data_IF_728006289655
#
_entry.id   IF_728006289655
#
_cell.length_a   1.000
_cell.length_b   1.000
_cell.length_c   1.000
_cell.angle_alpha   90.00
_cell.angle_beta   90.00
_cell.angle_gamma   90.00
#
_symmetry.space_group_name_H-M   'P 1'
#
loop_
_entity.id
_entity.type
_entity.pdbx_description
1 polymer ?
#
# COMPACT_ATOMS: atom_id res chain seq x y z
N UNK A 1 -6.30 -17.52 12.76
CA UNK A 1 -5.50 -17.83 11.18
C UNK A 1 -5.73 -16.79 10.30
N UNK A 2 -6.70 -15.90 10.48
CA UNK A 2 -6.36 -14.58 9.80
C UNK A 2 -5.57 -13.51 9.98
N UNK A 3 -5.64 -13.42 11.83
CA UNK A 3 -4.28 -12.73 12.31
C UNK A 3 -2.98 -12.76 11.75
N UNK A 4 -2.71 -13.76 11.82
CA UNK A 4 -1.94 -14.34 11.38
C UNK A 4 -1.28 -14.13 9.84
N UNK A 5 -2.08 -14.38 8.78
CA UNK A 5 -1.87 -13.32 7.61
C UNK A 5 -1.94 -12.00 7.06
N UNK A 6 -2.41 -10.92 8.25
CA UNK A 6 -2.41 -10.15 8.55
C UNK A 6 -1.26 -9.53 9.40
N UNK A 7 -0.88 -10.21 10.08
CA UNK A 7 0.31 -9.53 10.84
C UNK A 7 1.86 -10.03 9.62
N UNK A 8 1.32 -11.40 8.71
CA UNK A 8 2.38 -11.44 8.13
C UNK A 8 2.47 -10.08 7.12
N UNK A 9 1.09 -9.27 6.38
CA UNK A 9 0.88 -8.42 5.75
C UNK A 9 1.91 -6.92 5.78
N UNK A 10 1.42 -7.36 7.53
CA UNK A 10 2.15 -6.19 8.20
C UNK A 10 3.62 -6.08 8.16
N UNK A 11 4.62 -6.52 8.33
CA UNK A 11 5.86 -7.16 8.60
C UNK A 11 6.61 -7.38 6.97
N UNK A 12 5.93 -7.94 6.06
CA UNK A 12 6.18 -7.60 4.61
C UNK A 12 6.16 -6.32 4.05
N UNK A 13 4.95 -5.58 4.45
CA UNK A 13 4.94 -4.25 3.86
C UNK A 13 5.46 -3.14 4.94
N UNK A 14 5.78 -3.52 5.87
CA UNK A 14 6.62 -3.01 6.73
C UNK A 14 8.30 -2.49 6.54
N UNK A 15 8.17 -3.67 6.21
CA UNK A 15 9.82 -4.52 5.78
C UNK A 15 9.92 -3.51 4.16
N UNK A 16 9.47 -3.86 3.30
CA UNK A 16 9.10 -3.34 2.01
C UNK A 16 8.97 -1.79 1.80
N UNK A 17 8.25 -1.00 2.61
CA UNK A 17 7.98 0.28 2.79
C UNK A 17 9.45 0.82 3.40
N UNK A 18 9.96 0.50 4.78
CA UNK A 18 11.61 0.52 5.20
C UNK A 18 12.78 0.12 3.63
N UNK A 19 12.33 -0.82 2.70
CA UNK A 19 13.45 -0.49 1.60
C UNK A 19 13.16 0.39 0.53
N UNK A 20 12.00 1.15 0.60
CA UNK A 20 11.32 1.97 -0.64
C UNK A 20 12.68 3.54 -0.04
N UNK A 21 12.73 3.09 1.39
CA UNK A 21 13.27 4.13 2.02
C UNK A 21 14.75 4.75 1.64
N UNK A 22 15.65 3.36 1.49
CA UNK A 22 16.71 3.20 0.97
C UNK A 22 16.96 3.29 -0.24
N UNK A 23 16.13 2.82 -1.11
CA UNK A 23 15.89 2.61 -2.71
C UNK A 23 15.63 3.97 -3.77
N UNK A 24 14.71 4.32 -2.59
CA UNK A 24 14.22 5.43 -4.13
C UNK A 24 15.06 7.14 -3.57
N UNK A 25 15.31 7.82 -2.63
CA UNK A 25 16.15 8.64 -2.85
C UNK A 25 17.41 9.23 -3.63
N UNK A 26 16.98 9.95 -4.76
CA UNK A 26 18.47 10.41 -5.47
C UNK A 26 18.34 9.65 -6.38
N UNK A 27 17.27 8.88 -6.74
CA UNK A 27 17.09 7.33 -7.70
C UNK A 27 15.74 7.99 -8.49
N UNK A 28 15.48 7.72 -10.11
CA UNK A 28 14.24 7.72 -10.05
C UNK A 28 13.34 6.73 -10.00
N UNK A 29 11.79 7.41 -9.14
CA UNK A 29 10.98 6.43 -8.98
C UNK A 29 10.58 4.97 -10.12
N UNK A 30 10.34 5.44 -10.90
CA UNK A 30 9.15 4.86 -12.15
C UNK A 30 10.62 3.29 -12.49
N UNK A 31 11.60 3.59 -12.59
CA UNK A 31 12.47 2.44 -12.70
C UNK A 31 12.45 1.43 -11.37
N UNK A 32 12.86 1.58 -10.54
CA UNK A 32 12.64 0.87 -9.14
C UNK A 32 11.58 0.34 -9.20
N UNK A 33 10.50 0.70 -9.36
CA UNK A 33 9.07 0.40 -8.98
C UNK A 33 8.52 -0.71 -10.00
N UNK A 34 9.19 -0.32 -11.26
CA UNK A 34 9.37 -1.67 -12.52
C UNK A 34 9.86 -2.71 -12.40
N UNK A 35 10.74 -2.69 -11.56
CA UNK A 35 11.83 -3.71 -11.23
C UNK A 35 10.91 -5.04 -9.98
N UNK A 36 9.96 -4.15 -8.96
CA UNK A 36 9.91 -4.84 -7.82
C UNK A 36 8.47 -4.98 -8.40
N UNK A 37 7.76 -4.44 -9.33
CA UNK A 37 6.73 -5.08 -9.88
C UNK A 37 6.94 -6.33 -11.02
N UNK A 38 7.75 -6.25 -11.88
CA UNK A 38 7.61 -7.27 -12.34
C UNK A 38 8.67 -9.18 -11.50
N UNK A 39 9.29 -8.49 -10.24
CA UNK A 39 9.71 -9.98 -9.63
C UNK A 39 8.51 -9.98 -8.96
N UNK A 40 7.70 -9.35 -8.38
CA UNK A 40 6.65 -9.80 -7.74
C UNK A 40 5.28 -10.11 -8.75
N UNK A 41 5.35 -10.01 -9.84
CA UNK A 41 4.64 -10.54 -11.07
C UNK A 41 5.01 -11.94 -11.31
N UNK A 42 5.98 -12.26 -11.03
CA UNK A 42 6.86 -13.63 -11.68
C UNK A 42 5.82 -14.63 -10.84
N UNK A 43 6.11 -14.71 -9.21
CA UNK A 43 5.41 -15.75 -8.51
C UNK A 43 4.20 -15.66 -8.55
N UNK A 44 3.34 -14.74 -8.94
CA UNK A 44 2.01 -14.72 -8.89
C UNK A 44 1.59 -15.48 -10.26
N UNK A 45 1.97 -15.11 -11.35
CA UNK A 45 1.67 -15.15 -12.34
C UNK A 45 1.64 -17.05 -12.35
N UNK A 46 2.88 -17.98 -12.25
CA UNK A 46 3.31 -19.00 -11.86
C UNK A 46 2.02 -19.78 -11.13
N UNK A 47 1.86 -18.86 -9.81
CA UNK A 47 1.10 -19.70 -8.94
C UNK A 47 -0.71 -19.32 -9.58
N UNK A 48 -0.70 -18.57 -10.33
CA UNK A 48 -1.75 -18.26 -10.58
C UNK A 48 -2.36 -19.55 -12.69
N UNK A 49 -0.66 -19.30 -12.66
CA UNK A 49 -1.14 -21.13 -13.99
C UNK A 49 -0.97 -22.15 -13.08
N UNK A 50 -0.35 -22.21 -11.79
CA UNK A 50 -1.12 -23.81 -11.24
C UNK A 50 -1.93 -24.08 -10.93
N UNK A 51 -2.58 -23.79 -10.36
CA UNK A 51 -3.73 -23.14 -9.61
C UNK A 51 -5.21 -22.73 -10.31
N UNK A 52 -4.77 -22.46 -11.71
CA UNK A 52 -6.10 -22.33 -12.36
C UNK A 52 -6.88 -20.82 -11.94
N UNK A 53 -8.12 -20.94 -12.33
CA UNK A 53 -9.06 -19.47 -12.38
C UNK A 53 -8.93 -18.88 -13.38
N UNK A 54 -8.37 -18.61 -14.64
CA UNK A 54 -8.38 -17.99 -15.37
C UNK A 54 -9.65 -18.40 -16.45
N UNK A 55 -9.79 -19.31 -16.98
CA UNK A 55 -11.19 -19.70 -17.58
C UNK A 55 -12.37 -19.52 -16.67
N UNK A 56 -12.79 -18.98 -14.97
CA UNK A 56 -13.35 -19.07 -14.16
C UNK A 56 -13.21 -17.94 -13.80
N UNK A 57 -12.55 -16.93 -14.77
CA UNK A 57 -12.59 -15.25 -14.22
C UNK A 57 -13.91 -14.56 -15.08
N UNK A 58 -14.84 -13.53 -14.55
CA UNK A 58 -15.34 -13.54 -15.92
C UNK A 58 -15.10 -11.89 -16.44
N UNK A 59 -15.63 -11.41 -17.37
CA UNK A 59 -15.18 -10.55 -17.88
C UNK A 59 -15.39 -9.21 -16.63
N UNK A 60 -16.36 -8.92 -15.75
CA UNK A 60 -16.72 -8.21 -14.76
C UNK A 60 -14.94 -8.18 -13.68
N UNK A 61 -15.14 -8.97 -13.57
CA UNK A 61 -13.84 -9.63 -12.67
C UNK A 61 -12.45 -9.29 -13.92
N UNK A 62 -12.11 -9.56 -14.45
CA UNK A 62 -10.91 -8.79 -15.13
C UNK A 62 -11.19 -7.36 -15.47
N UNK A 63 -11.97 -6.48 -15.76
CA UNK A 63 -12.55 -5.57 -15.59
C UNK A 63 -11.89 -4.71 -14.58
N UNK A 64 -12.43 -4.84 -13.64
CA UNK A 64 -12.43 -5.16 -11.72
C UNK A 64 -10.59 -5.38 -11.24
N UNK A 65 -10.20 -6.14 -11.93
CA UNK A 65 -8.58 -6.34 -11.79
C UNK A 65 -7.92 -5.29 -12.68
N UNK A 66 -8.08 -5.21 -13.61
CA UNK A 66 -7.17 -3.99 -14.79
C UNK A 66 -7.03 -2.77 -14.35
N UNK A 67 -8.89 -1.90 -13.58
CA UNK A 67 -8.79 -1.33 -12.87
C UNK A 67 -8.56 -0.89 -11.71
N UNK A 68 -8.47 -1.87 -10.62
CA UNK A 68 -7.31 -1.96 -9.68
C UNK A 68 -5.94 -2.20 -9.98
N UNK A 69 -5.40 -2.48 -11.27
CA UNK A 69 -3.77 -2.69 -11.17
C UNK A 69 -3.48 -1.15 -11.41
N UNK A 70 -4.29 -0.46 -12.27
CA UNK A 70 -4.07 1.14 -12.32
C UNK A 70 -3.90 1.87 -11.24
N UNK A 71 -5.40 1.77 -9.97
CA UNK A 71 -4.95 2.18 -9.15
C UNK A 71 -3.59 1.65 -8.21
N UNK A 72 -3.26 0.52 -7.93
CA UNK A 72 -2.43 0.00 -7.77
C UNK A 72 -0.40 1.18 -7.81
N UNK A 73 -0.72 1.00 -9.29
CA UNK A 73 0.08 1.89 -9.87
C UNK A 73 0.45 3.03 -9.22
N UNK A 74 -1.03 3.76 -9.40
CA UNK A 74 -0.86 4.92 -8.81
C UNK A 74 -0.56 5.12 -7.34
N UNK A 75 -0.80 4.30 -6.70
CA UNK A 75 -0.32 4.38 -5.17
C UNK A 75 0.99 4.00 -5.04
N UNK A 76 1.44 2.83 -6.01
CA UNK A 76 3.21 2.86 -5.55
C UNK A 76 4.19 4.44 -5.61
N UNK A 77 3.40 4.60 -7.02
CA UNK A 77 4.01 5.72 -7.80
C UNK A 77 4.16 7.01 -6.78
N UNK A 78 2.96 6.84 -6.17
CA UNK A 78 2.87 8.02 -4.89
C UNK A 78 3.62 7.74 -3.89
N UNK A 79 3.50 6.43 -3.13
CA UNK A 79 4.49 6.10 -1.79
C UNK A 79 5.77 6.00 -2.31
N UNK A 80 6.70 5.92 -3.49
CA UNK A 80 8.15 5.99 -3.78
C UNK A 80 8.27 7.18 -3.81
N UNK A 81 7.95 7.94 -4.41
CA UNK A 81 7.80 9.58 -4.60
C UNK A 81 7.80 10.32 -3.11
N UNK A 82 6.56 9.59 -2.21
CA UNK A 82 6.23 10.13 -1.19
C UNK A 82 8.02 9.85 0.14
N UNK A 83 8.52 8.84 -0.05
CA UNK A 83 9.68 8.10 0.77
C UNK A 83 10.58 8.92 0.27
N UNK A 84 10.49 9.25 -1.31
CA UNK A 84 12.13 9.51 -1.54
C UNK A 84 12.22 11.06 -1.33
N UNK A 85 11.54 11.81 -0.69
CA UNK A 85 11.32 13.36 -0.19
C UNK A 85 10.89 13.94 0.95
N UNK A 86 9.96 12.31 2.14
CA UNK A 86 9.77 12.64 3.11
C UNK A 86 10.37 11.67 4.20
N UNK A 87 10.18 11.87 5.49
CA UNK A 87 10.70 11.01 6.47
C UNK A 87 9.62 10.32 6.57
N UNK A 88 10.04 8.69 7.20
CA UNK A 88 8.90 7.90 7.08
C UNK A 88 7.83 7.75 8.45
N UNK A 89 8.13 8.57 9.41
CA UNK A 89 7.30 8.96 10.38
C UNK A 89 6.30 10.04 9.90
N UNK A 90 6.53 10.69 8.76
CA UNK A 90 4.98 11.76 8.33
C UNK A 90 4.72 10.75 7.51
N UNK A 91 5.23 9.80 6.13
CA UNK A 91 4.40 9.59 5.21
C UNK A 91 3.92 8.42 5.70
N UNK A 92 4.05 7.44 6.46
CA UNK A 92 3.37 6.10 6.40
C UNK A 92 2.18 6.36 7.56
N UNK A 93 1.78 7.25 8.01
CA UNK A 93 0.78 7.77 9.24
C UNK A 93 0.09 8.24 8.07
N UNK A 94 0.21 9.29 7.06
CA UNK A 94 -0.98 9.51 5.88
C UNK A 94 -1.17 8.35 5.09
N UNK A 95 -0.44 7.71 4.65
CA UNK A 95 -0.28 6.20 3.80
C UNK A 95 -1.63 5.25 4.48
N UNK A 96 -0.86 5.32 5.23
CA UNK A 96 -2.06 4.41 6.30
C UNK A 96 -3.27 4.37 6.67
N UNK A 97 -3.81 5.45 6.40
CA UNK A 97 -4.97 6.39 6.70
C UNK A 97 -6.34 5.81 5.79
N UNK A 98 -5.45 4.99 4.91
CA UNK A 98 -6.72 4.47 3.82
C UNK A 98 -7.95 3.52 4.54
N UNK A 99 -7.87 3.20 5.45
CA UNK A 99 -9.35 2.89 5.74
C UNK A 99 -10.32 3.56 5.91
N UNK A 100 -9.90 5.03 6.48
CA UNK A 100 -10.90 6.11 6.60
C UNK A 100 -11.99 5.87 5.31
N UNK A 101 -10.50 6.13 4.02
CA UNK A 101 -11.36 6.45 2.72
C UNK A 101 -11.79 5.35 2.26
N UNK A 102 -11.92 4.39 2.49
CA UNK A 102 -13.12 2.86 2.37
C UNK A 102 -13.68 2.74 3.45
N UNK A 103 -14.21 3.39 4.11
CA UNK A 103 -14.93 3.59 5.18
C UNK A 103 -16.13 4.62 4.35
N UNK A 104 -15.53 5.97 4.04
CA UNK A 104 -16.53 7.11 3.66
C UNK A 104 -16.70 6.25 1.92
N UNK A 105 -16.23 5.67 1.37
CA UNK A 105 -16.46 5.11 -0.17
C UNK A 105 -17.89 4.34 0.69
N UNK A 106 -17.86 3.51 1.17
CA UNK A 106 -18.75 2.48 1.65
C UNK A 106 -19.75 3.20 2.11
N UNK A 107 -19.94 4.27 3.27
CA UNK A 107 -20.95 5.32 3.20
C UNK A 107 -21.55 5.80 2.33
N UNK A 108 -20.71 6.13 1.48
CA UNK A 108 -21.39 6.88 0.17
C UNK A 108 -21.85 6.19 -0.85
N UNK A 109 -21.75 4.59 -0.85
CA UNK A 109 -22.30 3.77 -1.68
C UNK A 109 -23.52 2.93 -1.06
N UNK A 110 -24.37 3.65 0.23
CA UNK A 110 -25.31 3.19 0.73
C UNK A 110 -25.27 1.98 2.20
N UNK A 111 -23.59 1.99 2.58
CA UNK A 111 -23.70 1.56 4.11
C UNK A 111 -23.35 2.12 4.88
N UNK A 112 -24.68 3.25 5.35
CA UNK A 112 -23.96 4.16 6.55
C UNK A 112 -23.32 3.86 7.70
N UNK A 113 -22.15 4.76 8.48
CA UNK A 113 -21.26 4.51 8.59
C UNK A 113 -21.77 4.71 10.38
N UNK A 114 -22.12 4.02 11.45
CA UNK A 114 -22.22 4.10 12.62
C UNK A 114 -21.08 4.74 13.43
N UNK A 115 -22.44 5.88 14.65
CA UNK A 115 -21.40 6.80 15.44
C UNK A 115 -19.99 6.76 15.18
N UNK A 116 -19.46 5.62 16.02
CA UNK A 116 -18.24 5.55 16.54
C UNK A 116 -17.26 5.51 15.55
N UNK A 117 -18.06 4.82 14.09
CA UNK A 117 -16.85 4.56 13.00
C UNK A 117 -16.98 6.28 12.40
N UNK A 118 -17.73 6.82 12.91
CA UNK A 118 -17.45 8.69 12.14
C UNK A 118 -16.55 9.05 13.39
N UNK A 119 -16.72 8.94 14.67
CA UNK A 119 -15.68 8.94 15.77
C UNK A 119 -13.91 8.97 15.50
N UNK A 120 -13.84 7.57 14.57
CA UNK A 120 -12.74 6.94 14.29
C UNK A 120 -11.93 7.35 13.39
N UNK A 121 -13.11 7.81 12.09
CA UNK A 121 -12.15 8.82 10.69
C UNK A 121 -12.07 9.72 11.20
N UNK A 122 -12.48 10.59 12.40
CA UNK A 122 -12.22 11.74 12.64
C UNK A 122 -11.08 11.93 13.32
N UNK A 123 -10.90 10.95 14.45
CA UNK A 123 -9.34 10.71 14.90
C UNK A 123 -8.22 10.25 14.24
N UNK A 124 -9.00 9.49 13.44
CA UNK A 124 -7.77 9.71 12.24
C UNK A 124 -7.30 10.69 11.36
N UNK A 125 -8.19 11.64 10.90
CA UNK A 125 -8.21 12.86 10.00
C UNK A 125 -7.32 13.53 11.03
N UNK A 126 -7.49 13.66 12.82
CA UNK A 126 -6.99 14.97 13.62
C UNK A 126 -5.66 14.15 13.39
N UNK A 127 -5.31 12.95 13.82
CA UNK A 127 -4.09 12.28 13.92
C UNK A 127 -3.26 12.36 12.90
N UNK A 128 -3.41 12.12 11.54
CA UNK A 128 -2.59 12.38 10.72
C UNK A 128 -2.74 14.41 10.38
N UNK A 129 -3.40 14.75 10.53
CA UNK A 129 -2.94 16.73 10.21
C UNK A 129 -2.43 16.78 11.78
N UNK A 130 -2.03 15.99 12.87
CA UNK A 130 -1.07 16.63 14.01
C UNK A 130 0.27 15.58 13.85
N UNK A 131 -0.19 14.89 13.08
CA UNK A 131 1.54 13.97 12.65
C UNK A 131 2.28 14.84 12.19
N UNK A 132 1.22 15.44 10.66
CA UNK A 132 1.83 16.60 10.07
C UNK A 132 2.38 17.60 10.25
N UNK A 133 1.91 17.97 11.54
CA UNK A 133 2.06 19.63 12.18
C UNK A 133 3.41 19.06 13.02
N UNK A 134 3.57 17.92 13.95
CA UNK A 134 4.74 17.89 14.67
C UNK A 134 5.88 17.02 13.81
N UNK A 135 5.63 16.90 12.67
CA UNK A 135 6.57 16.23 12.09
C UNK A 135 8.17 17.56 11.89
N UNK A 136 9.09 17.35 12.43
CA UNK A 136 10.21 18.33 11.91
C UNK A 136 10.66 18.03 11.01
N UNK A 137 11.01 19.16 10.49
CA UNK A 137 11.72 19.40 9.24
C UNK A 137 13.07 18.91 9.36
N UNK A 138 12.78 17.81 8.75
CA UNK A 138 14.25 16.91 8.16
C UNK A 138 14.38 17.33 7.05
N UNK A 139 13.61 18.16 6.22
CA UNK A 139 13.93 19.43 5.16
C UNK A 139 14.07 20.02 5.41
N UNK A 140 14.64 21.36 5.59
CA UNK A 140 14.95 22.42 5.23
C UNK A 140 13.73 23.33 4.31
N UNK A 141 13.29 22.73 3.56
CA UNK A 141 12.28 23.27 2.44
C UNK A 141 10.94 22.89 2.34
N UNK A 142 9.84 23.62 3.04
CA UNK A 142 8.39 23.54 3.52
C UNK A 142 7.59 22.99 2.35
N UNK A 143 8.35 23.47 1.10
CA UNK A 143 7.57 22.98 0.02
C UNK A 143 7.71 21.47 -0.68
N UNK A 144 9.10 20.94 0.02
CA UNK A 144 9.40 19.42 -0.41
C UNK A 144 8.44 18.95 1.25
N UNK A 145 8.17 19.31 2.35
CA UNK A 145 7.49 18.54 3.32
C UNK A 145 6.16 18.46 2.52
N UNK A 146 5.48 19.61 1.95
CA UNK A 146 4.05 19.84 1.47
C UNK A 146 4.31 18.57 0.14
N UNK A 147 5.10 18.61 -0.77
CA UNK A 147 4.83 17.85 -1.93
C UNK A 147 5.02 15.82 -1.30
N UNK A 148 5.60 15.70 -0.12
CA UNK A 148 5.98 14.56 0.68
C UNK A 148 4.29 14.29 1.33
N UNK A 149 3.65 15.36 1.85
CA UNK A 149 2.34 15.30 2.03
C UNK A 149 1.38 14.78 0.70
N UNK A 150 1.42 15.58 -0.45
CA UNK A 150 0.23 15.52 -0.89
C UNK A 150 1.05 14.03 -1.88
N UNK A 151 1.85 13.85 -2.11
CA UNK A 151 1.87 12.21 -2.55
C UNK A 151 1.48 11.07 -1.48
N UNK A 152 1.88 11.75 -0.10
CA UNK A 152 1.12 10.38 0.46
C UNK A 152 -0.12 10.47 0.13
N UNK A 153 -1.11 11.59 0.59
CA UNK A 153 -2.18 11.74 0.30
C UNK A 153 -2.88 10.82 -0.79
N UNK A 154 -2.20 11.24 -1.92
CA UNK A 154 -2.24 10.68 -3.14
C UNK A 154 -2.15 9.28 -3.55
N UNK A 155 -1.51 8.85 -2.77
CA UNK A 155 -0.87 7.31 -2.21
C UNK A 155 -2.19 6.73 -1.43
N UNK A 156 -2.73 7.14 -0.47
CA UNK A 156 -4.11 6.71 0.29
C UNK A 156 -5.15 6.80 -0.25
N UNK A 157 -5.07 7.80 -1.30
CA UNK A 157 -6.40 7.68 -1.85
C UNK A 157 -6.44 6.28 -3.09
N UNK A 158 -5.32 6.14 -3.77
CA UNK A 158 -5.01 5.34 -4.73
C UNK A 158 -5.14 3.58 -4.29
N UNK A 159 -4.89 3.58 -3.02
CA UNK A 159 -4.79 2.62 -2.55
C UNK A 159 -6.20 2.02 -1.58
N UNK A 160 -7.03 2.77 -1.47
CA UNK A 160 -8.16 2.60 -0.98
C UNK A 160 -8.89 1.98 -2.14
N UNK A 161 -8.59 2.85 -3.38
CA UNK A 161 -9.62 2.27 -4.66
C UNK A 161 -9.02 1.25 -4.93
N UNK A 162 -7.66 0.44 -4.91
CA UNK A 162 -7.04 -0.62 -5.28
C UNK A 162 -7.86 -1.69 -4.12
N UNK A 163 -7.82 -1.56 -2.87
CA UNK A 163 -8.54 -2.32 -2.54
C UNK A 163 -9.85 -2.67 -2.66
N UNK A 164 -11.19 -1.27 -2.73
CA UNK A 164 -11.96 -1.29 -3.34
C UNK A 164 -12.51 -2.14 -4.59
N UNK A 165 -11.74 -2.17 -5.29
CA UNK A 165 -11.72 -2.61 -7.04
C UNK A 165 -11.33 -4.40 -6.81
N UNK A 166 -10.35 -4.31 -5.88
CA UNK A 166 -9.88 -5.50 -5.72
C UNK A 166 -10.95 -6.42 -5.36
N UNK A 167 -11.69 -6.34 -4.13
CA UNK A 167 -12.64 -6.92 -3.63
C UNK A 167 -14.03 -6.75 -4.72
N UNK A 168 -14.02 -6.04 -5.08
CA UNK A 168 -15.07 -6.01 -6.27
C UNK A 168 -15.05 -7.00 -7.29
N UNK A 169 -13.62 -7.14 -7.81
CA UNK A 169 -13.14 -7.99 -8.76
C UNK A 169 -13.40 -9.37 -7.76
N UNK A 170 -12.89 -10.33 -6.42
CA UNK A 170 -13.24 -11.23 -6.13
C UNK A 170 -14.58 -11.68 -6.42
N UNK A 171 -15.43 -10.63 -5.69
CA UNK A 171 -16.70 -11.05 -5.92
C UNK A 171 -17.36 -11.01 -7.31
N UNK A 172 -16.72 -10.81 -8.37
CA UNK A 172 -17.18 -10.53 -9.43
C UNK A 172 -16.73 -12.19 -10.13
N UNK A 173 -15.77 -12.49 -9.38
CA UNK A 173 -15.09 -13.80 -10.14
C UNK A 173 -16.02 -14.86 -9.30
N UNK A 174 -15.48 -15.97 -10.56
CA UNK A 174 -16.16 -17.74 -10.38
C UNK A 174 -15.50 -17.59 -8.81
N UNK A 175 -15.82 -19.46 -8.38
CA UNK A 175 -14.73 -20.01 -7.99
C UNK A 175 -13.71 -20.16 -8.38
N UNK A 176 -12.51 -20.12 -7.21
CA UNK A 176 -11.29 -20.21 -7.61
C UNK A 176 -10.17 -19.60 -8.88
N UNK A 177 -10.94 -18.43 -8.69
CA UNK A 177 -10.43 -17.08 -9.78
C UNK A 177 -9.36 -15.89 -9.09
N UNK A 178 -9.05 -16.62 -7.92
CA UNK A 178 -8.49 -15.42 -7.12
C UNK A 178 -7.28 -14.84 -7.15
N UNK A 179 -6.54 -16.29 -7.54
CA UNK A 179 -5.26 -16.09 -7.92
C UNK A 179 -4.68 -15.41 -9.11
N UNK A 180 -5.90 -15.47 -10.58
CA UNK A 180 -6.03 -14.86 -11.66
C UNK A 180 -6.14 -13.30 -11.01
N UNK A 181 -7.07 -13.06 -10.51
CA UNK A 181 -7.86 -11.76 -9.92
C UNK A 181 -6.04 -11.33 -9.76
N UNK A 182 -5.47 -11.67 -8.59
CA UNK A 182 -4.19 -10.83 -8.20
C UNK A 182 -3.40 -11.14 -8.98
N UNK A 183 -2.77 -12.04 -9.63
CA UNK A 183 -1.82 -11.92 -10.90
C UNK A 183 -2.42 -10.31 -12.03
N UNK A 184 -3.30 -10.38 -12.50
CA UNK A 184 -4.36 -9.60 -13.14
C UNK A 184 -3.59 -8.19 -12.95
N UNK A 185 -4.26 -7.87 -11.75
CA UNK A 185 -4.04 -6.99 -11.55
C UNK A 185 -2.52 -6.10 -10.55
N UNK A 186 -1.64 -7.30 -10.64
CA UNK A 186 -0.13 -7.43 -10.24
C UNK A 186 -0.12 -7.02 -11.57
N UNK A 187 0.17 -7.62 -12.62
CA UNK A 187 0.20 -7.50 -14.38
C UNK A 187 -0.13 -6.36 -14.48
N UNK A 188 -1.26 -5.60 -14.75
CA UNK A 188 -2.05 -4.39 -15.20
C UNK A 188 -1.31 -3.09 -14.76
N UNK A 189 -0.33 -3.62 -13.02
CA UNK A 189 0.23 -2.12 -12.49
C UNK A 189 1.59 -2.54 -13.05
N UNK A 190 2.25 -3.03 -13.16
CA UNK A 190 3.15 -3.43 -14.34
C UNK A 190 2.89 -3.05 -15.59
N UNK A 191 2.29 -3.00 -16.21
CA UNK A 191 2.33 -3.07 -18.12
C UNK A 191 2.17 -0.95 -17.80
N UNK A 192 1.12 -0.47 -16.71
CA UNK A 192 1.42 0.69 -16.81
C UNK A 192 2.48 1.47 -16.34
N UNK A 193 3.46 0.64 -15.51
CA UNK A 193 4.55 1.83 -15.01
C UNK A 193 5.33 1.28 -16.17
N UNK A 194 5.45 0.61 -16.61
CA UNK A 194 6.22 0.05 -18.19
C UNK A 194 5.76 1.24 -19.29
N UNK A 195 4.44 1.54 -19.55
CA UNK A 195 4.09 1.75 -20.63
C UNK A 195 4.96 3.65 -20.26
N UNK A 196 4.65 3.84 -19.12
CA UNK A 196 4.98 5.56 -18.53
C UNK A 196 6.80 5.46 -18.67
N UNK A 197 7.48 4.51 -18.32
CA UNK A 197 8.63 4.27 -18.62
C UNK A 197 9.40 4.03 -19.79
N UNK A 198 8.48 3.56 -20.83
CA UNK A 198 8.80 3.18 -22.07
C UNK A 198 9.53 4.34 -22.57
N UNK A 199 9.13 5.75 -23.11
CA UNK A 199 9.66 6.48 -23.47
C UNK A 199 10.95 7.07 -22.77
N UNK A 200 11.44 6.98 -21.74
CA UNK A 200 12.63 7.38 -21.18
C UNK A 200 13.50 5.69 -20.96
N UNK A 201 13.22 5.10 -21.44
CA UNK A 201 14.10 3.28 -21.41
C UNK A 201 15.73 3.96 -21.38
N UNK A 202 15.79 4.72 -22.49
CA UNK A 202 17.00 4.77 -22.59
C UNK A 202 18.16 5.89 -21.46
N UNK A 203 17.58 6.32 -20.20
CA UNK A 203 17.79 7.07 -19.35
C UNK A 203 17.54 6.24 -17.77
N UNK A 204 16.48 5.15 -18.20
CA UNK A 204 15.47 4.72 -16.69
C UNK A 204 16.78 4.18 -16.09
N UNK A 205 17.48 3.10 -16.54
CA UNK A 205 18.72 2.05 -15.99
C UNK A 205 19.96 3.05 -15.89
N UNK A 206 19.95 4.79 -15.90
CA UNK A 206 21.80 5.03 -15.82
C UNK A 206 22.38 4.34 -14.64
N UNK A 207 20.85 4.93 -13.81
CA UNK A 207 21.97 5.06 -12.07
C UNK A 207 22.13 3.28 -11.63
N UNK A 208 23.20 3.34 -10.96
CA UNK A 208 23.15 2.16 -10.15
C UNK A 208 21.82 1.23 -9.59
N UNK A 209 21.38 -0.06 -10.09
CA UNK A 209 20.32 -0.24 -9.12
C UNK A 209 20.68 -1.64 -8.36
N UNK A 210 19.94 -1.35 -6.78
CA UNK A 210 20.11 -2.31 -6.16
C UNK A 210 19.34 -3.35 -6.07
N UNK A 211 19.70 -3.86 -6.98
CA UNK A 211 18.83 -5.39 -7.65
C UNK A 211 18.50 -6.62 -6.96
N UNK A 212 19.66 -6.87 -6.06
CA UNK A 212 18.70 -8.08 -4.76
C UNK A 212 17.90 -7.42 -3.89
N UNK A 213 17.99 -5.71 -3.20
CA UNK A 213 17.09 -4.87 -2.97
C UNK A 213 15.67 -5.04 -3.81
N UNK A 214 15.53 -4.61 -4.56
CA UNK A 214 14.51 -5.02 -5.30
C UNK A 214 13.46 -6.03 -5.58
N UNK A 215 14.27 -7.26 -6.15
CA UNK A 215 13.60 -8.26 -6.03
C UNK A 215 13.36 -8.59 -4.77
N UNK A 216 13.67 -8.36 -3.57
CA UNK A 216 13.19 -8.68 -2.28
C UNK A 216 11.87 -8.06 -1.88
N UNK A 217 11.87 -6.69 -2.10
CA UNK A 217 10.86 -5.86 -1.72
C UNK A 217 9.86 -6.58 -2.68
N UNK A 218 9.79 -6.95 -3.90
CA UNK A 218 8.70 -7.01 -4.96
C UNK A 218 8.09 -8.62 -4.31
N UNK A 219 8.86 -9.91 -3.79
CA UNK A 219 8.47 -10.59 -3.21
C UNK A 219 8.01 -10.42 -2.18
N UNK A 220 8.43 -9.49 -0.79
CA UNK A 220 7.72 -8.90 0.14
C UNK A 220 6.22 -8.57 -0.28
N UNK A 221 6.37 -7.51 -0.96
CA UNK A 221 4.76 -6.73 -1.51
C UNK A 221 4.08 -7.91 -2.23
N UNK A 222 4.20 -8.69 -3.30
CA UNK A 222 3.20 -10.00 -3.81
C UNK A 222 2.96 -11.26 -2.39
N UNK A 223 4.12 -11.46 -1.76
CA UNK A 223 3.54 -12.00 -0.32
C UNK A 223 2.59 -11.57 0.12
N UNK A 224 2.60 -10.21 1.01
CA UNK A 224 1.69 -8.99 1.83
C UNK A 224 0.25 -9.29 0.80
N UNK A 225 0.33 -9.23 -0.34
CA UNK A 225 -0.89 -8.43 -1.28
C UNK A 225 -2.21 -10.12 -0.87
N UNK A 226 -1.10 -11.26 -1.20
CA UNK A 226 -1.56 -12.40 -1.70
C UNK A 226 -2.02 -13.12 -0.17
N UNK A 227 -1.14 -12.77 1.12
CA UNK A 227 -2.06 -12.79 2.26
C UNK A 227 -3.00 -12.44 2.38
N UNK A 228 -3.25 -11.46 2.40
CA UNK A 228 -4.66 -10.51 2.82
C UNK A 228 -6.12 -10.97 2.12
N UNK A 229 -5.61 -11.45 0.57
CA UNK A 229 -6.10 -11.61 -0.41
C UNK A 229 -6.89 -13.39 0.15
N UNK A 230 -5.82 -14.19 0.11
CA UNK A 230 -6.06 -15.48 0.82
C UNK A 230 -6.81 -15.61 2.13
N UNK A 231 -6.97 -14.45 3.28
CA UNK A 231 -7.64 -13.90 4.65
C UNK A 231 -8.61 -13.99 3.98
N UNK A 232 -9.47 -13.37 2.87
CA UNK A 232 -10.48 -13.26 2.26
C UNK A 232 -11.34 -14.53 2.50
N UNK A 233 -10.99 -15.90 2.57
CA UNK A 233 -11.95 -16.97 2.41
C UNK A 233 -11.57 -17.34 3.51
N UNK A 234 -11.31 -17.14 5.30
CA UNK A 234 -11.01 -17.23 6.07
C UNK A 234 -12.43 -17.28 7.11
N UNK A 235 -12.74 -17.18 7.85
CA UNK A 235 -13.37 -17.18 9.50
C UNK A 235 -12.85 -15.65 9.89
N UNK A 236 -14.08 -14.42 10.11
CA UNK A 236 -13.19 -13.14 10.25
C UNK A 236 -12.22 -12.46 9.04
N UNK A 237 -12.47 -12.39 8.07
CA UNK A 237 -11.26 -11.71 7.27
C UNK A 237 -11.14 -10.44 7.51
N UNK A 238 -11.81 -9.73 8.25
CA UNK A 238 -11.70 -8.36 8.99
C UNK A 238 -10.20 -8.17 9.73
N UNK A 239 -10.25 -9.53 10.51
CA UNK A 239 -8.87 -9.18 11.37
C UNK A 239 -7.48 -9.36 10.62
N UNK A 240 -7.94 -9.78 9.29
CA UNK A 240 -6.76 -9.66 8.54
C UNK A 240 -6.17 -8.25 7.71
N UNK A 241 -7.45 -7.48 7.54
CA UNK A 241 -7.37 -6.52 6.82
C UNK A 241 -7.03 -5.14 8.37
N UNK A 242 -7.02 -5.48 9.21
CA UNK A 242 -7.19 -5.04 10.94
C UNK A 242 -5.66 -4.81 10.88
N UNK A 243 -5.11 -5.76 10.84
CA UNK A 243 -3.85 -6.83 11.62
C UNK A 243 -2.40 -5.60 10.38
N UNK A 244 -3.25 -5.83 9.25
CA UNK A 244 -2.17 -5.56 7.72
C UNK A 244 -2.20 -3.93 7.95
N UNK A 245 -3.44 -3.29 8.58
CA UNK A 245 -3.06 -1.98 8.36
C UNK A 245 -1.96 -1.12 9.16
N UNK A 246 -1.47 -2.24 10.35
CA UNK A 246 -0.51 -1.92 11.45
C UNK A 246 0.93 -1.62 10.74
N UNK A 247 1.07 -2.29 9.33
CA UNK A 247 2.62 -1.94 8.49
C UNK A 247 2.98 -0.49 8.81
N UNK A 248 2.10 0.68 8.96
CA UNK A 248 2.65 1.67 9.09
C UNK A 248 3.33 1.59 10.10
N UNK A 249 2.73 1.26 11.81
CA UNK A 249 3.52 1.49 12.47
C UNK A 249 5.02 0.72 12.69
N UNK A 250 4.95 -0.70 11.85
CA UNK A 250 6.14 -1.75 11.58
C UNK A 250 7.49 -0.57 11.11
N UNK A 251 6.78 -0.26 10.08
CA UNK A 251 7.88 0.83 9.02
C UNK A 251 8.34 2.37 9.77
N UNK A 252 7.51 2.42 10.39
CA UNK A 252 8.07 3.91 11.75
C UNK A 252 9.20 3.19 12.51
N UNK A 253 9.00 2.03 13.06
CA UNK A 253 9.78 1.56 14.21
C UNK A 253 10.92 1.01 13.58
N UNK A 254 10.50 0.03 12.88
CA UNK A 254 12.17 0.14 11.79
C UNK A 254 12.59 1.01 11.31
N UNK A 255 12.12 2.50 10.92
CA UNK A 255 12.68 3.34 10.23
C UNK A 255 13.49 4.06 11.57
N UNK A 256 12.93 4.09 13.07
CA UNK A 256 13.71 4.66 14.34
C UNK A 256 14.72 3.68 14.21
N UNK A 257 14.64 2.37 14.18
CA UNK A 257 15.75 1.14 14.55
C UNK A 257 16.98 1.39 13.40
N UNK A 258 17.00 1.53 12.45
CA UNK A 258 17.67 1.42 11.35
C UNK A 258 18.19 2.43 10.99
N UNK A 259 17.09 3.68 10.46
CA UNK A 259 17.39 4.95 10.41
C UNK A 259 17.84 5.96 10.88
N UNK A 260 17.73 5.53 12.19
CA UNK A 260 18.20 6.60 13.61
C UNK A 260 16.99 7.76 13.25
N UNK A 261 15.57 7.35 12.86
CA UNK A 261 14.62 8.72 12.69
C UNK A 261 14.75 9.35 14.06
N UNK A 262 14.42 10.44 14.35
CA UNK A 262 13.92 11.38 15.39
C UNK A 262 12.19 11.17 14.78
N UNK A 263 11.49 10.73 16.09
CA UNK A 263 10.12 10.80 16.95
C UNK A 263 9.86 11.26 18.05
N UNK A 264 9.58 12.71 17.73
CA UNK A 264 8.78 13.07 19.20
C UNK A 264 7.95 13.07 19.77
N UNK A 265 7.57 12.69 21.35
CA UNK A 265 6.64 12.07 22.10
C UNK A 265 5.55 12.77 21.67
N UNK A 266 5.38 13.87 21.45
CA UNK A 266 4.39 14.45 20.27
C UNK A 266 3.24 13.84 19.11
N UNK A 267 4.47 13.65 18.43
CA UNK A 267 4.44 12.86 17.27
C UNK A 267 3.85 11.00 17.05
N UNK A 268 4.36 11.01 18.52
CA UNK A 268 4.41 9.70 18.84
C UNK A 268 2.73 9.11 18.99
N UNK A 269 2.53 10.41 20.32
CA UNK A 269 1.07 10.21 20.80
C UNK A 269 0.20 10.45 19.18
N UNK A 270 0.01 11.67 18.47
CA UNK A 270 -0.57 11.07 17.22
C UNK A 270 -0.43 10.07 16.36
N UNK A 271 0.91 9.54 16.16
CA UNK A 271 0.93 8.21 15.39
C UNK A 271 -0.15 6.88 15.99
N UNK A 272 -0.06 7.20 17.55
CA UNK A 272 -0.75 5.96 18.46
C UNK A 272 -1.93 6.65 18.09
N UNK A 273 -2.54 7.71 18.00
CA UNK A 273 -4.36 8.18 18.19
C UNK A 273 -4.45 7.55 16.38
N UNK A 274 -4.10 7.75 15.70
CA UNK A 274 -4.33 7.56 14.42
C UNK A 274 -4.24 5.71 14.31
N UNK A 275 -3.55 4.57 14.32
CA UNK A 275 -3.65 3.39 14.52
C UNK A 275 -4.37 2.98 15.31
N UNK A 276 -4.72 3.84 16.72
CA UNK A 276 -5.60 3.11 17.30
C UNK A 276 -6.99 3.19 16.68
N UNK A 277 -7.57 4.24 16.19
CA UNK A 277 -8.67 4.34 15.50
C UNK A 277 -8.70 3.83 14.37
N UNK A 278 -7.50 3.36 13.79
CA UNK A 278 -7.72 2.57 12.50
C UNK A 278 -7.56 0.91 13.21
N UNK A 279 -7.69 0.53 13.91
CA UNK A 279 -8.07 -0.35 14.63
C UNK A 279 -9.10 -0.71 15.36
N UNK A 280 -10.05 0.78 15.96
CA UNK A 280 -11.16 0.62 15.64
C UNK A 280 -12.11 0.30 14.78
N UNK A 281 -11.71 0.76 13.76
CA UNK A 281 -12.53 0.77 12.86
C UNK A 281 -13.12 -0.76 11.99
N UNK A 282 -11.45 -1.43 12.28
CA UNK A 282 -12.16 -2.89 12.12
C UNK A 282 -12.17 -3.91 13.09
N UNK A 283 -12.61 -3.47 14.08
CA UNK A 283 -13.99 -4.11 15.12
C UNK A 283 -15.35 -3.81 14.78
#
# INVERSE_FOLDING_TARGET
>A
MSLIFGLFAALAWGLHDLCVRFAAPGRPVLPLLAVVLASGAVPLLALSGIEGGWPQMTPRAGGLSLAAGLAFALANISLYNAFAIGPVALVAPIFGAYPALTLLHAAATGRPAGPDQIAAVAAIILGVALVARFSQDTTADPARKRQAILWACAGAFAFAATFALSQAAGRAGGADSEWATIALTRLSALVVVILVVLPRLRHAFRAPMPWRLLLAMGMLDAGALSAVSLAARLPHPEFAAVTASVFGVVTILLARLVLGEHVRASQWAAIAMVFAAIAWLGL
#
